data_IF_940477583915
#
_entry.id   IF_940477583915
#
_cell.length_a   1.000
_cell.length_b   1.000
_cell.length_c   1.000
_cell.angle_alpha   90.00
_cell.angle_beta   90.00
_cell.angle_gamma   90.00
#
_symmetry.space_group_name_H-M   'P 1'
#
loop_
_entity.id
_entity.type
_entity.pdbx_description
1 polymer ?
#
# COMPACT_ATOMS: atom_id res chain seq x y z
N UNK A 1 28.08 -5.05 -10.72
CA UNK A 1 27.67 -3.98 -10.44
C UNK A 1 27.01 -2.61 -10.54
N UNK A 2 25.60 -2.51 -9.91
CA UNK A 2 25.02 -1.15 -10.58
C UNK A 2 25.13 -0.14 -10.24
N UNK A 3 25.50 0.88 -11.08
CA UNK A 3 25.98 1.50 -10.80
C UNK A 3 24.78 2.85 -10.51
N UNK A 4 25.29 3.77 -9.74
CA UNK A 4 24.37 5.42 -9.06
C UNK A 4 23.43 5.76 -10.24
N UNK A 5 24.04 5.87 -11.18
CA UNK A 5 22.96 6.38 -12.75
C UNK A 5 21.90 5.77 -12.62
N UNK A 6 22.14 4.48 -13.29
CA UNK A 6 21.51 3.26 -13.61
C UNK A 6 20.29 3.40 -12.49
N UNK A 7 20.56 3.43 -11.46
CA UNK A 7 19.43 3.12 -9.97
C UNK A 7 18.78 4.71 -10.28
N UNK A 8 19.08 5.53 -10.19
CA UNK A 8 18.46 6.40 -10.24
C UNK A 8 17.30 6.67 -11.59
N UNK A 9 17.81 6.12 -12.55
CA UNK A 9 17.39 6.55 -14.08
C UNK A 9 15.97 5.26 -13.73
N UNK A 10 16.68 4.11 -12.99
CA UNK A 10 14.98 3.29 -12.92
C UNK A 10 13.99 3.36 -12.01
N UNK A 11 14.72 4.12 -10.96
CA UNK A 11 13.75 5.26 -9.99
C UNK A 11 12.68 6.09 -10.84
N UNK A 12 13.58 6.88 -11.47
CA UNK A 12 12.85 8.13 -12.11
C UNK A 12 12.07 7.68 -13.73
N UNK A 13 12.12 6.52 -14.33
CA UNK A 13 11.40 5.70 -15.17
C UNK A 13 9.91 4.80 -14.60
N UNK A 14 10.32 4.43 -13.34
CA UNK A 14 8.94 4.32 -12.66
C UNK A 14 8.41 5.46 -12.16
N UNK A 15 8.80 6.25 -11.81
CA UNK A 15 8.03 7.26 -11.19
C UNK A 15 7.35 8.33 -12.45
N UNK A 16 7.66 8.02 -13.57
CA UNK A 16 7.81 8.81 -14.47
C UNK A 16 6.24 8.98 -15.39
N UNK A 17 5.43 7.85 -14.50
CA UNK A 17 4.48 6.76 -15.37
C UNK A 17 3.42 6.99 -14.33
N UNK A 18 2.83 8.07 -13.19
CA UNK A 18 2.31 7.62 -11.94
C UNK A 18 0.86 7.76 -11.97
N UNK A 19 0.42 8.11 -13.20
CA UNK A 19 -1.03 7.82 -13.81
C UNK A 19 -0.93 6.78 -14.54
N UNK A 20 0.03 5.85 -15.02
CA UNK A 20 -0.29 5.20 -16.19
C UNK A 20 0.31 3.71 -15.61
N UNK A 21 -0.58 2.57 -15.12
CA UNK A 21 -0.42 1.57 -14.82
C UNK A 21 -0.23 0.65 -16.20
N UNK A 22 1.07 1.27 -17.10
CA UNK A 22 1.59 0.58 -18.62
C UNK A 22 2.35 -0.17 -18.69
N UNK A 23 2.45 -1.12 -19.55
CA UNK A 23 3.47 -1.93 -19.38
C UNK A 23 5.23 -1.70 -18.95
N UNK A 24 5.36 -0.37 -19.20
CA UNK A 24 6.46 -0.05 -18.67
C UNK A 24 6.96 0.39 -17.28
N UNK A 25 5.60 0.28 -16.25
CA UNK A 25 5.67 0.71 -14.96
C UNK A 25 5.55 -0.80 -14.64
N UNK A 26 5.48 -1.79 -15.30
CA UNK A 26 5.86 -3.33 -14.87
C UNK A 26 7.01 -3.54 -14.83
N UNK A 27 7.86 -3.92 -16.14
CA UNK A 27 9.07 -3.43 -16.42
C UNK A 27 10.07 -2.83 -15.43
N UNK A 28 10.04 -1.61 -15.08
CA UNK A 28 10.76 -0.93 -14.87
C UNK A 28 10.61 -1.63 -12.89
N UNK A 29 9.46 -1.69 -12.37
CA UNK A 29 8.87 -2.65 -11.54
C UNK A 29 10.02 -3.98 -11.07
N UNK A 30 10.45 -4.80 -12.17
CA UNK A 30 11.23 -5.43 -12.03
C UNK A 30 12.24 -5.49 -12.00
N UNK A 31 12.71 -4.82 -12.50
CA UNK A 31 14.04 -3.87 -12.80
C UNK A 31 14.39 -3.41 -10.75
N UNK A 32 13.68 -2.79 -10.55
CA UNK A 32 13.60 -2.56 -9.07
C UNK A 32 13.65 -3.72 -8.25
N UNK A 33 13.02 -4.79 -8.65
CA UNK A 33 13.15 -5.52 -7.36
C UNK A 33 13.86 -6.84 -7.67
N UNK A 34 14.68 -6.85 -8.73
CA UNK A 34 16.31 -6.94 -8.24
C UNK A 34 17.11 -6.09 -7.30
N UNK A 35 16.94 -4.47 -7.42
CA UNK A 35 17.68 -3.90 -6.47
C UNK A 35 17.27 -4.00 -5.05
N UNK A 36 16.46 -4.11 -5.12
CA UNK A 36 15.61 -4.51 -3.35
C UNK A 36 16.50 -5.84 -2.85
N UNK A 37 15.96 -6.14 -3.46
CA UNK A 37 17.13 -7.58 -2.72
C UNK A 37 19.07 -7.51 -2.62
N UNK A 38 18.78 -6.88 -4.27
CA UNK A 38 20.20 -6.60 -3.82
C UNK A 38 20.99 -5.12 -2.72
N UNK A 39 19.93 -4.46 -2.65
CA UNK A 39 20.47 -3.61 -1.18
C UNK A 39 19.68 -3.95 -0.49
N UNK A 40 19.51 -4.96 0.06
CA UNK A 40 18.65 -5.80 1.16
C UNK A 40 17.36 -4.77 1.93
N UNK A 41 16.63 -4.13 0.85
CA UNK A 41 15.83 -3.53 1.79
C UNK A 41 14.04 -3.65 1.62
N UNK A 42 14.24 -4.85 2.67
CA UNK A 42 13.52 -5.33 3.38
C UNK A 42 12.13 -4.70 3.53
N UNK A 43 11.54 -3.55 3.67
CA UNK A 43 10.55 -3.03 4.03
C UNK A 43 9.98 -3.34 2.24
N UNK A 44 10.57 -3.16 1.66
CA UNK A 44 9.89 -3.29 -0.18
C UNK A 44 9.79 -4.66 -0.60
N UNK A 45 10.73 -5.50 -0.43
CA UNK A 45 11.34 -6.60 -1.10
C UNK A 45 10.21 -7.62 -0.64
N UNK A 46 9.55 -7.42 0.27
CA UNK A 46 8.32 -8.48 1.17
C UNK A 46 6.81 -8.64 -0.04
N UNK A 47 6.70 -7.12 -0.18
CA UNK A 47 5.29 -6.78 -0.74
C UNK A 47 5.05 -6.87 -2.44
N UNK A 48 6.47 -6.68 -3.01
CA UNK A 48 7.04 -5.84 -4.15
C UNK A 48 6.50 -7.08 -5.12
N UNK A 49 7.01 -8.77 -5.42
CA UNK A 49 6.81 -9.41 -6.20
C UNK A 49 5.31 -9.79 -6.12
N UNK A 50 4.44 -9.74 -5.36
CA UNK A 50 3.34 -9.84 -5.34
C UNK A 50 2.60 -8.66 -5.74
N UNK A 51 2.88 -7.63 -5.24
CA UNK A 51 1.97 -6.55 -6.50
C UNK A 51 2.44 -6.69 -7.90
N UNK A 52 3.28 -6.94 -8.15
CA UNK A 52 3.99 -7.40 -9.83
C UNK A 52 2.74 -8.98 -10.18
N UNK A 53 2.99 -10.06 -9.56
CA UNK A 53 2.21 -11.04 -9.71
C UNK A 53 0.68 -10.57 -9.72
N UNK A 54 0.38 -9.81 -8.89
CA UNK A 54 -0.99 -9.24 -8.83
C UNK A 54 -1.89 -8.44 -10.22
N UNK A 55 -0.82 -7.68 -10.22
CA UNK A 55 -0.82 -6.44 -11.48
C UNK A 55 -1.01 -7.82 -12.64
N UNK A 56 -0.06 -8.28 -12.67
CA UNK A 56 -0.31 -9.78 -14.05
C UNK A 56 -1.69 -10.26 -14.02
N UNK A 57 -2.13 -10.94 -12.82
CA UNK A 57 -3.04 -11.21 -12.91
C UNK A 57 -4.37 -10.49 -13.10
N UNK A 58 -4.41 -9.13 -12.72
CA UNK A 58 -5.44 -8.42 -12.65
C UNK A 58 -5.52 -8.39 -14.49
N UNK A 59 -4.84 -8.03 -15.09
CA UNK A 59 -4.59 -8.23 -16.72
C UNK A 59 -5.91 -9.15 -17.47
N UNK A 60 -5.68 -10.35 -16.56
CA UNK A 60 -6.30 -11.77 -17.26
C UNK A 60 -7.84 -11.79 -16.55
N UNK A 61 -8.03 -11.54 -15.26
CA UNK A 61 -9.17 -11.28 -14.36
C UNK A 61 -10.25 -11.03 -14.59
N UNK A 62 -9.67 -9.61 -14.48
CA UNK A 62 -10.35 -8.00 -14.96
C UNK A 62 -10.03 -7.05 -16.00
N UNK A 63 -10.33 -7.59 -17.03
CA UNK A 63 -9.75 -7.03 -18.00
C UNK A 63 -10.50 -5.17 -18.09
N UNK A 64 -11.80 -5.31 -17.87
CA UNK A 64 -11.81 -3.59 -17.71
C UNK A 64 -11.26 -2.56 -16.78
N UNK A 65 -10.93 -3.05 -16.06
CA UNK A 65 -10.03 -2.34 -14.42
C UNK A 65 -8.98 -2.24 -15.59
N UNK A 66 -8.06 -3.24 -16.05
CA UNK A 66 -7.07 -3.00 -16.81
C UNK A 66 -6.77 -1.99 -18.19
N UNK A 67 -8.06 -2.03 -18.59
CA UNK A 67 -8.21 -1.17 -19.24
C UNK A 67 -8.29 0.56 -19.24
N UNK A 68 -9.18 1.06 -17.90
CA UNK A 68 -9.19 2.18 -17.48
C UNK A 68 -7.40 2.47 -16.71
N UNK A 69 -7.04 1.31 -15.68
CA UNK A 69 -5.73 1.73 -15.50
C UNK A 69 -4.55 2.17 -16.99
N UNK A 70 -4.82 1.43 -17.68
CA UNK A 70 -4.12 1.49 -19.17
C UNK A 70 -4.38 3.24 -19.83
N UNK A 71 -5.96 3.69 -19.72
CA UNK A 71 -6.05 4.70 -19.76
C UNK A 71 -5.46 5.59 -19.08
N UNK A 72 -5.31 6.01 -18.10
CA UNK A 72 -4.57 6.76 -16.81
C UNK A 72 -5.71 7.19 -16.20
N UNK A 73 -6.74 6.35 -15.89
CA UNK A 73 -8.09 6.82 -14.88
C UNK A 73 -7.61 6.04 -13.44
N UNK A 74 -6.37 6.53 -12.77
CA UNK A 74 -5.70 6.52 -11.40
C UNK A 74 -6.51 7.18 -10.49
N UNK A 75 -6.95 8.45 -11.14
CA UNK A 75 -7.61 9.40 -9.67
C UNK A 75 -8.96 9.57 -9.94
N UNK A 76 -9.47 9.32 -8.47
CA UNK A 76 -10.78 9.67 -8.16
C UNK A 76 -11.71 11.02 -8.31
N UNK A 77 -12.59 10.68 -8.70
CA UNK A 77 -12.49 12.98 -9.03
C UNK A 77 -14.51 12.29 -8.23
N UNK A 78 -14.15 13.49 -7.41
CA UNK A 78 -15.26 13.56 -6.01
C UNK A 78 -16.96 14.35 -6.94
N UNK A 79 -16.02 15.31 -7.93
CA UNK A 79 -16.75 16.48 -8.36
C UNK A 79 -17.33 15.94 -9.70
N UNK A 80 -18.15 16.88 -10.75
CA UNK A 80 -18.25 16.87 -11.71
C UNK A 80 -17.02 18.08 -12.75
N UNK A 81 -16.80 18.42 -11.61
CA UNK A 81 -15.57 19.93 -11.73
C UNK A 81 -14.61 19.07 -12.89
N UNK A 82 -13.85 19.46 -13.55
CA UNK A 82 -12.94 19.24 -14.13
C UNK A 82 -11.32 20.05 -13.08
N UNK A 83 -10.49 18.85 -13.07
CA UNK A 83 -9.62 19.68 -11.91
C UNK A 83 -9.24 18.83 -10.57
N UNK A 84 -10.59 18.46 -10.31
CA UNK A 84 -10.56 18.10 -8.68
C UNK A 84 -10.03 16.79 -8.68
N UNK A 85 -9.79 16.12 -9.25
CA UNK A 85 -9.06 14.94 -9.19
C UNK A 85 -8.31 14.55 -8.47
N UNK A 86 -7.98 13.66 -7.71
CA UNK A 86 -7.20 13.18 -6.48
C UNK A 86 -6.78 12.16 -6.26
N UNK A 87 -5.64 11.77 -6.37
CA UNK A 87 -4.63 10.42 -6.23
C UNK A 87 -5.55 9.35 -4.94
N UNK A 88 -5.88 8.05 -5.49
CA UNK A 88 -6.56 7.44 -4.60
C UNK A 88 -6.11 6.98 -3.26
N UNK A 89 -4.84 7.68 -2.94
CA UNK A 89 -4.18 7.31 -1.49
C UNK A 89 -4.74 8.67 -1.12
N UNK A 90 -4.64 9.67 -1.40
CA UNK A 90 -5.07 10.72 -0.93
C UNK A 90 -6.68 11.32 -0.82
N UNK A 91 -7.48 10.68 -1.94
CA UNK A 91 -8.95 10.59 -1.27
C UNK A 91 -9.31 9.80 -0.35
N UNK A 92 -8.81 7.87 -0.05
CA UNK A 92 -8.63 7.47 1.03
C UNK A 92 -8.47 8.79 2.08
N UNK A 93 -6.90 9.02 2.44
CA UNK A 93 -6.62 9.58 3.07
C UNK A 93 -7.69 10.70 4.21
N UNK A 94 -8.60 11.82 3.00
CA UNK A 94 -9.32 12.88 3.03
C UNK A 94 -10.50 11.63 3.98
N UNK A 95 -11.20 10.84 3.49
CA UNK A 95 -11.69 10.08 4.07
C UNK A 95 -11.77 9.49 5.38
N UNK A 96 -10.10 8.96 5.62
CA UNK A 96 -9.99 8.64 7.01
C UNK A 96 -9.78 9.61 8.13
N UNK A 97 -9.85 10.81 7.29
CA UNK A 97 -9.70 12.30 8.04
C UNK A 97 -10.80 13.00 9.01
N UNK A 98 -11.68 12.88 7.66
CA UNK A 98 -12.99 12.88 7.91
C UNK A 98 -13.47 11.92 8.84
N UNK A 99 -13.31 10.65 8.79
CA UNK A 99 -13.67 9.92 9.76
C UNK A 99 -13.08 10.13 11.47
N UNK A 100 -11.76 10.18 11.20
CA UNK A 100 -11.02 10.60 12.31
C UNK A 100 -11.08 11.49 13.13
N UNK A 101 -11.55 11.68 14.35
CA UNK A 101 -11.37 13.08 14.56
C UNK A 101 -9.92 13.33 15.80
N UNK A 102 -9.61 14.23 15.52
CA UNK A 102 -8.53 14.79 16.63
C UNK A 102 -9.01 13.58 18.11
N UNK A 103 -8.12 13.57 18.55
CA UNK A 103 -8.09 12.42 19.76
C UNK A 103 -9.55 10.94 19.70
N UNK A 104 -9.66 10.21 18.90
CA UNK A 104 -10.01 8.99 18.72
C UNK A 104 -11.29 9.28 19.32
N UNK A 105 -11.69 7.88 20.40
CA UNK A 105 -13.16 8.10 20.52
C UNK A 105 -13.42 9.25 21.51
N UNK A 106 -12.48 10.14 22.06
CA UNK A 106 -12.61 11.00 23.07
C UNK A 106 -13.42 12.41 22.09
N UNK A 107 -12.83 12.23 20.74
CA UNK A 107 -12.75 13.34 19.68
C UNK A 107 -14.22 13.05 19.01
N UNK A 108 -14.76 11.69 18.69
CA UNK A 108 -15.69 11.19 18.29
C UNK A 108 -16.95 11.69 19.64
N UNK A 109 -16.58 11.67 20.72
CA UNK A 109 -17.67 11.60 21.74
C UNK A 109 -17.97 13.29 22.17
N UNK A 110 -17.03 14.13 21.76
CA UNK A 110 -17.42 15.37 21.89
C UNK A 110 -17.75 16.26 20.42
N UNK A 111 -17.60 15.62 18.87
CA UNK A 111 -18.99 16.34 17.79
C UNK A 111 -20.11 15.52 17.52
N UNK A 112 -20.46 16.04 17.88
CA UNK A 112 -22.16 15.68 17.61
C UNK A 112 -22.53 14.88 16.32
N UNK A 113 -21.93 15.26 14.82
CA UNK A 113 -21.46 14.64 13.67
C UNK A 113 -20.66 13.66 13.27
N UNK A 114 -19.43 13.98 14.13
CA UNK A 114 -18.81 12.66 14.28
C UNK A 114 -19.37 11.33 15.04
N UNK A 115 -20.04 11.63 16.07
CA UNK A 115 -21.03 10.74 16.78
C UNK A 115 -22.19 10.44 15.49
N UNK A 116 -22.63 10.86 15.03
CA UNK A 116 -23.74 10.36 14.29
C UNK A 116 -23.08 9.41 13.08
N UNK A 117 -21.99 10.04 12.79
CA UNK A 117 -21.64 9.24 11.31
C UNK A 117 -20.77 7.97 11.91
N UNK A 118 -20.43 7.91 13.20
CA UNK A 118 -19.82 6.38 13.74
C UNK A 118 -20.77 5.79 13.99
N UNK A 119 -21.87 6.22 14.61
CA UNK A 119 -23.27 5.49 14.94
C UNK A 119 -24.00 4.96 13.63
N UNK A 120 -23.61 5.96 12.60
CA UNK A 120 -24.39 5.01 11.29
C UNK A 120 -23.20 4.58 10.24
N UNK A 121 -22.33 4.62 10.52
CA UNK A 121 -21.21 3.61 9.34
C UNK A 121 -20.59 2.49 10.43
N UNK A 122 -21.05 2.25 11.92
CA UNK A 122 -20.22 1.07 12.73
C UNK A 122 -20.75 -0.04 12.49
N UNK A 123 -22.27 -0.35 12.14
CA UNK A 123 -22.79 -1.26 12.26
C UNK A 123 -22.44 -1.90 10.90
N UNK A 124 -22.57 -0.91 9.39
CA UNK A 124 -22.35 -1.41 8.35
C UNK A 124 -21.29 -2.11 7.79
N UNK A 125 -20.21 -0.87 8.36
CA UNK A 125 -18.20 -1.70 9.02
C UNK A 125 -18.80 -3.19 9.47
N UNK A 126 -18.90 -3.00 10.68
CA UNK A 126 -19.39 -4.76 11.77
C UNK A 126 -19.77 -5.82 10.77
N UNK A 127 -20.83 -5.42 9.97
CA UNK A 127 -21.70 -6.00 8.89
C UNK A 127 -20.51 -6.81 7.69
N UNK A 128 -20.04 -5.94 6.72
CA UNK A 128 -19.28 -6.13 5.99
C UNK A 128 -17.79 -7.04 6.56
N UNK A 129 -17.09 -6.20 7.12
CA UNK A 129 -16.14 -6.97 8.33
C UNK A 129 -16.32 -8.36 8.86
N UNK A 130 -17.94 -9.12 8.63
CA UNK A 130 -18.36 -10.39 9.37
C UNK A 130 -18.37 -11.23 7.77
N UNK A 131 -18.81 -10.51 6.62
CA UNK A 131 -19.03 -10.81 5.11
C UNK A 131 -17.89 -11.23 4.61
N UNK A 132 -16.76 -10.47 5.28
CA UNK A 132 -15.46 -10.38 4.31
C UNK A 132 -14.28 -11.71 4.71
N UNK A 133 -14.84 -11.99 6.55
CA UNK A 133 -14.52 -13.12 7.04
C UNK A 133 -14.90 -14.16 6.66
N UNK A 134 -16.27 -14.26 6.04
CA UNK A 134 -17.01 -15.11 6.24
C UNK A 134 -16.80 -15.55 4.23
N UNK A 135 -16.85 -14.83 3.49
CA UNK A 135 -16.11 -14.75 2.12
C UNK A 135 -15.06 -15.11 1.86
N UNK A 136 -13.85 -14.71 2.59
CA UNK A 136 -12.50 -15.42 2.63
C UNK A 136 -11.99 -16.38 3.60
N UNK A 137 -12.60 -16.68 4.04
CA UNK A 137 -12.49 -18.25 5.00
C UNK A 137 -11.27 -18.22 5.29
N UNK A 138 -10.47 -16.75 6.31
CA UNK A 138 -9.49 -17.35 6.82
C UNK A 138 -10.13 -17.52 8.55
N UNK A 139 -9.44 -18.77 8.90
CA UNK A 139 -9.67 -19.08 10.26
C UNK A 139 -8.10 -18.14 10.77
N UNK A 140 -8.32 -17.19 11.31
CA UNK A 140 -7.46 -16.35 12.51
C UNK A 140 -7.65 -17.33 13.61
N UNK A 141 -6.59 -18.62 13.46
CA UNK A 141 -6.14 -18.76 14.58
C UNK A 141 -5.50 -18.01 15.75
N UNK A 142 -5.95 -17.73 16.38
CA UNK A 142 -5.76 -17.15 17.83
C UNK A 142 -4.09 -16.29 17.66
N UNK A 143 -4.56 -15.14 17.44
CA UNK A 143 -3.45 -13.98 17.11
C UNK A 143 -2.26 -14.42 17.70
N UNK A 144 -0.89 -14.98 17.50
CA UNK A 144 0.05 -15.22 18.15
C UNK A 144 0.74 -13.57 17.96
N UNK A 145 1.00 -13.27 19.10
CA UNK A 145 1.88 -12.19 19.21
C UNK A 145 3.37 -12.40 18.51
N UNK A 146 2.89 -11.30 17.69
CA UNK A 146 4.11 -11.34 16.49
C UNK A 146 5.22 -10.85 17.22
N UNK A 147 6.14 -11.90 17.22
CA UNK A 147 7.18 -12.33 17.74
C UNK A 147 8.58 -11.60 16.74
N UNK A 148 8.21 -10.94 15.93
CA UNK A 148 8.86 -10.47 14.89
C UNK A 148 9.28 -8.69 15.23
N UNK A 149 8.73 -8.06 16.07
CA UNK A 149 8.96 -6.85 16.74
C UNK A 149 9.69 -7.08 18.05
N UNK A 150 9.74 -7.99 18.65
CA UNK A 150 10.71 -7.79 19.49
C UNK A 150 12.18 -6.98 19.72
N UNK A 151 12.60 -6.90 21.08
CA UNK A 151 13.48 -5.69 20.67
C UNK A 151 14.78 -6.57 20.33
N UNK A 152 15.27 -7.81 20.51
CA UNK A 152 15.66 -9.14 19.76
C UNK A 152 16.46 -9.11 18.44
N UNK A 153 15.04 -8.35 17.62
CA UNK A 153 15.16 -8.53 15.90
C UNK A 153 15.39 -7.19 15.74
N UNK A 154 15.75 -6.27 16.03
CA UNK A 154 16.32 -4.85 16.17
C UNK A 154 17.76 -5.26 16.93
N UNK A 155 18.01 -5.56 17.61
CA UNK A 155 19.57 -6.07 18.04
C UNK A 155 20.09 -7.36 16.69
N UNK A 156 19.05 -7.97 16.21
CA UNK A 156 19.84 -8.91 15.16
C UNK A 156 20.27 -7.99 13.95
N UNK A 157 19.64 -7.22 13.43
CA UNK A 157 19.55 -6.23 12.17
C UNK A 157 20.86 -5.31 12.33
N UNK A 158 21.02 -5.08 13.84
CA UNK A 158 22.49 -3.89 14.28
C UNK A 158 23.46 -4.59 13.80
N UNK A 159 23.43 -6.18 14.59
CA UNK A 159 24.40 -7.24 14.31
C UNK A 159 24.74 -7.35 13.11
N UNK A 160 24.24 -7.79 12.54
CA UNK A 160 24.41 -7.72 10.86
C UNK A 160 25.31 -6.75 9.69
N UNK A 161 24.60 -5.70 10.19
CA UNK A 161 25.08 -4.29 9.89
C UNK A 161 26.20 -4.10 10.01
N UNK A 162 27.38 -4.62 11.33
CA UNK A 162 28.05 -4.12 11.80
C UNK A 162 29.27 -5.25 11.28
N UNK A 163 29.12 -6.53 10.94
CA UNK A 163 29.38 -7.81 10.75
C UNK A 163 30.07 -7.67 9.11
N UNK A 164 28.87 -6.66 8.51
CA UNK A 164 28.91 -6.45 6.76
C UNK A 164 30.07 -5.57 6.36
N UNK A 165 30.28 -4.23 7.65
CA UNK A 165 31.21 -3.60 7.34
C UNK A 165 32.73 -3.86 7.93
N UNK A 166 32.71 -4.89 8.70
CA UNK A 166 34.16 -5.36 9.00
C UNK A 166 34.49 -6.80 7.96
N UNK A 167 33.83 -6.87 6.66
CA UNK A 167 34.08 -7.38 5.99
C UNK A 167 34.46 -6.87 4.40
N UNK A 168 34.66 -5.59 4.44
CA UNK A 168 34.93 -4.80 3.23
C UNK A 168 36.50 -4.49 3.44
#
# INVERSE_FOLDING_TARGET
>A
MMNYIHRVETILFFGQHPGMLTRVHLEAGEALSKMFFAMDRIKYKRLWHRYIADMYDLRNNHPNTWKELEAGKISVTKNKIPFVSVGADHACEHLNKQMKVRAGLIGISNNANARQRFFMAAPELSCLSKEFKSQFDTEVGKAKEYHDLGPSAVKRSMTQSTKSRLRS
#
